data_IF_071473189214
#
_entry.id   IF_071473189214
#
_cell.length_a   1.000
_cell.length_b   1.000
_cell.length_c   1.000
_cell.angle_alpha   90.00
_cell.angle_beta   90.00
_cell.angle_gamma   90.00
#
_symmetry.space_group_name_H-M   'P 1'
#
loop_
_entity.id
_entity.type
_entity.pdbx_description
1 polymer ?
#
# COMPACT_ATOMS: atom_id res chain seq x y z
N UNK A 1 67.96 9.09 79.97
CA UNK A 1 67.13 7.84 80.13
C UNK A 1 66.32 7.67 79.59
N UNK A 2 65.96 6.55 78.46
CA UNK A 2 65.19 5.92 77.97
C UNK A 2 64.08 6.38 76.65
N UNK A 3 64.63 6.07 75.35
CA UNK A 3 63.85 5.34 74.54
C UNK A 3 62.11 5.52 74.20
N UNK A 4 61.86 6.04 73.29
CA UNK A 4 61.47 5.05 72.48
C UNK A 4 60.41 4.32 72.69
N UNK A 5 59.10 4.25 71.94
CA UNK A 5 58.70 3.91 70.32
C UNK A 5 57.37 4.19 70.01
N UNK A 6 56.45 4.00 69.05
CA UNK A 6 55.88 3.73 68.27
C UNK A 6 54.71 2.83 68.15
N UNK A 7 53.51 3.74 68.21
CA UNK A 7 52.41 3.09 66.87
C UNK A 7 51.35 1.55 67.04
N UNK A 8 50.48 1.20 66.36
CA UNK A 8 49.05 1.41 66.33
C UNK A 8 48.23 0.08 66.26
N UNK A 9 46.93 0.11 66.32
CA UNK A 9 46.21 -0.80 65.65
C UNK A 9 44.76 -0.12 65.19
N UNK A 10 44.63 -0.08 63.43
CA UNK A 10 44.67 -1.71 62.97
C UNK A 10 43.25 -2.45 62.98
N UNK A 11 42.18 -2.16 62.10
CA UNK A 11 41.40 -2.76 61.09
C UNK A 11 41.36 -2.63 60.15
N UNK A 12 41.95 -2.92 58.76
CA UNK A 12 42.35 -3.60 58.11
C UNK A 12 41.19 -4.21 57.24
N UNK A 13 41.12 -4.11 55.86
CA UNK A 13 40.77 -4.50 54.73
C UNK A 13 40.23 -5.51 54.67
N UNK A 14 39.45 -5.71 53.23
CA UNK A 14 39.94 -6.67 52.18
C UNK A 14 39.50 -6.05 51.10
N UNK A 15 39.78 -6.12 49.60
CA UNK A 15 40.38 -6.23 48.56
C UNK A 15 39.94 -6.52 47.51
N UNK A 16 39.66 -5.77 46.63
CA UNK A 16 40.50 -5.74 45.41
C UNK A 16 39.92 -7.42 44.19
N UNK A 17 39.87 -6.81 42.90
CA UNK A 17 41.20 -6.46 41.79
C UNK A 17 40.74 -5.86 40.82
N UNK A 18 41.45 -5.04 40.37
CA UNK A 18 42.22 -5.30 39.47
C UNK A 18 42.26 -6.28 38.35
N UNK A 19 42.27 -5.59 36.79
CA UNK A 19 43.66 -5.54 36.15
C UNK A 19 43.74 -5.12 34.65
N UNK A 20 43.80 -3.63 33.98
CA UNK A 20 44.75 -3.48 33.19
C UNK A 20 44.70 -3.76 31.26
N UNK A 21 44.72 -2.74 30.82
CA UNK A 21 45.56 -2.00 29.23
C UNK A 21 45.11 -2.83 28.44
N UNK A 22 44.59 -2.15 27.44
CA UNK A 22 45.49 -2.57 26.19
C UNK A 22 44.95 -3.13 24.61
N UNK A 23 45.08 -2.31 23.68
CA UNK A 23 45.27 -3.54 22.22
C UNK A 23 44.02 -1.66 21.33
N UNK A 24 44.93 -1.81 20.40
CA UNK A 24 44.41 -1.19 19.10
C UNK A 24 44.02 -2.12 18.02
N UNK A 25 42.85 -2.07 17.21
CA UNK A 25 42.18 -3.11 16.07
C UNK A 25 42.27 -4.30 16.15
N UNK A 26 40.74 -4.76 15.99
CA UNK A 26 39.74 -5.46 14.99
C UNK A 26 38.55 -5.58 15.40
N UNK A 27 37.58 -5.43 14.17
CA UNK A 27 36.14 -5.84 13.69
C UNK A 27 35.94 -6.23 15.03
N UNK A 28 34.21 -6.22 15.41
CA UNK A 28 32.86 -6.98 15.01
C UNK A 28 31.68 -6.27 15.58
N UNK A 29 30.89 -5.69 14.74
CA UNK A 29 29.35 -5.59 14.82
C UNK A 29 28.70 -5.67 16.78
N UNK A 30 28.28 -4.69 16.80
CA UNK A 30 26.60 -4.19 15.87
C UNK A 30 26.53 -3.03 16.31
N UNK A 31 26.46 -2.06 15.33
CA UNK A 31 24.94 -0.86 16.17
C UNK A 31 24.03 -1.16 15.10
N UNK A 32 22.90 -1.37 16.52
CA UNK A 32 21.94 -1.20 16.35
C UNK A 32 21.35 0.21 16.07
N UNK A 33 21.14 0.62 14.65
CA UNK A 33 20.71 1.27 13.82
C UNK A 33 19.73 1.42 13.22
N UNK A 34 18.42 1.73 14.62
CA UNK A 34 17.10 2.39 13.78
C UNK A 34 17.44 3.43 13.13
N UNK A 35 17.30 3.21 11.42
CA UNK A 35 17.25 4.65 10.92
C UNK A 35 17.63 4.05 9.11
N UNK A 36 16.56 4.42 8.62
CA UNK A 36 16.39 4.56 7.49
C UNK A 36 17.37 5.04 6.31
N UNK A 37 18.21 4.46 5.61
CA UNK A 37 19.35 5.45 4.81
C UNK A 37 18.50 5.99 3.70
N UNK A 38 18.80 7.23 3.16
CA UNK A 38 17.99 7.76 2.21
C UNK A 38 19.21 8.08 0.93
N UNK A 39 19.30 7.36 -0.22
CA UNK A 39 19.83 8.10 -1.46
C UNK A 39 18.94 7.48 -2.48
N UNK A 40 18.88 8.78 -3.97
CA UNK A 40 19.02 9.20 -5.12
C UNK A 40 17.56 8.23 -5.65
N UNK A 41 17.48 9.61 -6.72
CA UNK A 41 16.17 9.26 -7.47
C UNK A 41 16.43 8.50 -8.71
N UNK A 42 16.18 7.43 -9.44
CA UNK A 42 16.29 6.49 -10.35
C UNK A 42 14.96 7.06 -11.16
N UNK A 43 15.13 6.96 -12.74
CA UNK A 43 14.51 6.89 -13.67
C UNK A 43 14.52 5.47 -14.50
N UNK A 44 13.06 4.92 -14.90
CA UNK A 44 12.82 3.60 -15.94
C UNK A 44 13.72 4.16 -17.17
N UNK A 45 14.35 4.98 -17.70
CA UNK A 45 15.00 5.62 -19.21
C UNK A 45 16.29 5.40 -18.78
N UNK A 46 17.00 5.07 -18.04
CA UNK A 46 18.30 5.02 -17.51
C UNK A 46 18.62 6.27 -17.30
N UNK A 47 19.83 6.37 -16.60
CA UNK A 47 20.67 7.70 -15.70
C UNK A 47 20.78 8.87 -16.57
N UNK A 48 19.95 10.10 -16.69
CA UNK A 48 20.84 11.21 -17.42
C UNK A 48 22.02 11.92 -16.30
N UNK A 49 23.47 11.79 -17.49
CA UNK A 49 24.10 12.38 -16.62
C UNK A 49 23.56 14.03 -16.09
N UNK A 50 23.84 14.60 -15.25
CA UNK A 50 24.24 15.87 -14.84
C UNK A 50 24.25 16.74 -15.99
N UNK A 51 23.26 17.75 -16.46
CA UNK A 51 23.33 18.64 -16.94
C UNK A 51 22.26 19.62 -16.79
N UNK A 52 22.45 20.57 -16.05
CA UNK A 52 21.17 21.93 -15.43
C UNK A 52 20.31 22.14 -16.53
N UNK A 53 19.53 22.94 -16.37
CA UNK A 53 18.87 24.04 -17.32
C UNK A 53 17.44 23.57 -17.66
N UNK A 54 16.76 22.78 -17.80
CA UNK A 54 15.30 22.48 -18.31
C UNK A 54 14.42 22.31 -17.44
N UNK A 55 13.63 22.94 -16.90
CA UNK A 55 12.18 22.99 -16.37
C UNK A 55 10.99 22.34 -17.16
N UNK A 56 11.63 20.82 -16.88
CA UNK A 56 10.51 19.71 -17.37
C UNK A 56 9.75 18.86 -16.34
N UNK A 57 8.37 19.66 -16.01
CA UNK A 57 7.34 19.02 -15.52
C UNK A 57 7.68 17.84 -14.39
N UNK A 58 7.28 18.08 -13.63
CA UNK A 58 7.34 17.25 -12.20
C UNK A 58 5.78 16.37 -11.80
N UNK A 59 5.64 15.03 -12.31
CA UNK A 59 4.54 14.26 -12.36
C UNK A 59 5.67 13.11 -11.68
N UNK A 60 4.96 13.05 -10.72
CA UNK A 60 5.07 11.94 -9.69
C UNK A 60 6.96 11.40 -9.38
N UNK A 61 8.00 12.31 -8.69
CA UNK A 61 8.90 11.63 -7.97
C UNK A 61 8.29 11.36 -6.32
N UNK A 62 8.92 10.69 -6.49
CA UNK A 62 8.82 9.48 -5.36
C UNK A 62 10.20 8.80 -5.11
N UNK A 63 11.09 9.28 -3.36
CA UNK A 63 12.25 8.85 -2.87
C UNK A 63 12.39 7.43 -3.11
N UNK A 64 13.56 6.57 -3.65
CA UNK A 64 13.43 4.86 -3.08
C UNK A 64 14.25 5.03 -1.57
N UNK A 65 13.68 4.44 -0.94
CA UNK A 65 13.74 3.80 0.46
C UNK A 65 14.22 2.20 0.27
N UNK A 66 15.34 2.54 0.21
CA UNK A 66 15.98 0.79 -0.12
C UNK A 66 15.62 0.24 1.16
N UNK A 67 14.93 -1.49 0.90
CA UNK A 67 14.50 -2.73 2.12
C UNK A 67 14.17 -2.13 3.46
N UNK A 68 12.66 -1.98 3.68
CA UNK A 68 12.26 -2.16 4.96
C UNK A 68 11.92 -3.57 4.75
N UNK A 69 12.60 -4.88 5.30
CA UNK A 69 11.94 -6.51 5.30
C UNK A 69 10.55 -6.59 5.59
N UNK A 70 10.11 -6.30 3.96
CA UNK A 70 8.89 -6.89 3.67
C UNK A 70 8.26 -7.78 4.77
N UNK A 71 7.26 -8.11 5.92
CA UNK A 71 6.34 -8.43 6.69
C UNK A 71 5.07 -8.70 5.17
N UNK A 72 5.05 -9.63 4.63
CA UNK A 72 3.60 -9.60 3.88
C UNK A 72 2.62 -9.91 5.10
N UNK A 73 2.06 -8.97 4.96
CA UNK A 73 0.56 -8.97 5.79
C UNK A 73 0.01 -10.59 5.77
N UNK A 74 0.22 -10.94 6.94
CA UNK A 74 -0.95 -12.56 7.34
C UNK A 74 -1.78 -12.22 7.04
N UNK A 75 -2.81 -12.13 6.15
CA UNK A 75 -4.11 -11.68 6.28
C UNK A 75 -4.87 -12.25 7.20
N UNK A 76 -5.67 -11.54 8.26
CA UNK A 76 -6.60 -12.47 9.10
C UNK A 76 -7.31 -13.79 7.96
N UNK A 77 -7.48 -14.74 8.30
CA UNK A 77 -7.98 -15.65 7.61
C UNK A 77 -9.68 -15.06 7.54
N UNK A 78 -10.51 -14.56 6.43
CA UNK A 78 -11.67 -14.89 6.33
C UNK A 78 -12.76 -13.98 6.04
N UNK A 79 -12.31 -12.53 5.80
CA UNK A 79 -12.94 -11.39 5.62
C UNK A 79 -12.67 -10.68 4.12
N UNK A 80 -13.58 -11.04 3.02
CA UNK A 80 -14.00 -10.42 1.79
C UNK A 80 -14.61 -9.40 2.08
N UNK A 81 -14.91 -8.25 0.88
CA UNK A 81 -15.54 -6.81 0.92
C UNK A 81 -16.59 -7.35 -0.52
N UNK A 82 -17.52 -6.81 -0.64
CA UNK A 82 -18.17 -6.71 -1.78
C UNK A 82 -18.42 -5.09 -1.85
N UNK A 83 -17.91 -4.34 -3.37
CA UNK A 83 -18.15 -3.01 -3.61
C UNK A 83 -19.15 -2.92 -4.35
N UNK A 84 -20.35 -2.48 -3.88
CA UNK A 84 -21.56 -2.41 -4.85
C UNK A 84 -22.04 -0.93 -4.86
N UNK A 85 -22.20 -0.35 -6.51
CA UNK A 85 -22.40 0.79 -6.89
C UNK A 85 -23.86 1.39 -5.80
N UNK A 86 -23.83 1.89 -5.52
CA UNK A 86 -25.12 3.11 -4.69
C UNK A 86 -26.15 3.08 -6.11
N UNK A 87 -25.97 3.83 -6.95
CA UNK A 87 -26.80 4.05 -8.32
C UNK A 87 -27.08 3.23 -9.32
N UNK A 88 -26.49 1.67 -9.50
CA UNK A 88 -26.89 0.98 -9.95
C UNK A 88 -27.13 -0.32 -9.32
N UNK A 89 -26.49 -0.60 -7.98
CA UNK A 89 -26.40 -1.68 -7.09
C UNK A 89 -25.70 -3.01 -7.37
N UNK A 90 -25.00 -2.72 -8.98
CA UNK A 90 -24.08 -3.42 -9.44
C UNK A 90 -23.12 -3.76 -8.35
N UNK A 91 -22.22 -4.72 -8.16
CA UNK A 91 -20.61 -5.28 -7.59
C UNK A 91 -19.76 -5.07 -8.57
N UNK A 92 -18.61 -4.67 -7.65
CA UNK A 92 -17.69 -4.49 -8.69
C UNK A 92 -16.96 -6.24 -8.89
N UNK A 93 -16.42 -6.44 -10.02
CA UNK A 93 -16.15 -8.02 -9.92
C UNK A 93 -14.93 -7.78 -11.57
N UNK A 94 -14.66 -9.31 -11.05
CA UNK A 94 -13.02 -9.50 -12.03
C UNK A 94 -13.68 -10.93 -12.98
N UNK A 95 -14.76 -10.22 -14.27
CA UNK A 95 -14.75 -10.99 -15.13
C UNK A 95 -13.67 -10.96 -16.20
N UNK A 96 -14.13 -11.68 -17.06
CA UNK A 96 -13.32 -12.02 -18.40
C UNK A 96 -13.55 -11.16 -18.87
N UNK A 97 -13.20 -9.91 -19.39
CA UNK A 97 -13.59 -9.06 -20.25
C UNK A 97 -12.01 -8.12 -20.39
N UNK A 98 -11.98 -8.10 -21.54
CA UNK A 98 -10.41 -7.66 -22.11
C UNK A 98 -10.36 -6.33 -23.30
N UNK A 99 -9.55 -5.33 -23.18
CA UNK A 99 -8.89 -4.93 -23.73
C UNK A 99 -8.03 -5.64 -25.09
N UNK A 100 -9.19 -5.29 -26.53
CA UNK A 100 -8.25 -6.09 -27.95
C UNK A 100 -7.03 -5.52 -27.84
N UNK A 101 -6.92 -4.28 -27.99
CA UNK A 101 -5.63 -3.55 -28.04
C UNK A 101 -4.56 -3.74 -27.18
N UNK A 102 -4.14 -4.00 -25.93
CA UNK A 102 -2.95 -4.04 -24.60
C UNK A 102 -3.43 -5.53 -24.45
N UNK A 103 -4.54 -6.31 -24.44
CA UNK A 103 -4.49 -7.48 -24.10
C UNK A 103 -4.98 -7.37 -22.35
N UNK A 104 -5.21 -6.00 -22.26
CA UNK A 104 -5.37 -5.74 -20.06
C UNK A 104 -6.72 -6.17 -19.93
N UNK A 105 -7.27 -6.88 -18.68
CA UNK A 105 -8.25 -7.19 -18.25
C UNK A 105 -8.84 -5.75 -17.42
N UNK A 106 -9.80 -5.46 -17.72
CA UNK A 106 -10.93 -4.36 -17.36
C UNK A 106 -11.64 -5.17 -16.16
N UNK A 107 -11.70 -4.08 -15.79
CA UNK A 107 -12.55 -3.93 -14.05
C UNK A 107 -14.02 -4.11 -14.52
N UNK A 108 -14.74 -4.92 -13.90
CA UNK A 108 -16.48 -4.34 -14.10
C UNK A 108 -17.52 -4.42 -13.35
N UNK A 109 -18.86 -4.19 -13.55
CA UNK A 109 -19.49 -4.47 -12.83
C UNK A 109 -21.11 -5.76 -12.76
N UNK A 110 -21.44 -5.83 -12.27
CA UNK A 110 -22.06 -7.13 -12.10
C UNK A 110 -23.79 -6.85 -11.34
N UNK A 111 -24.96 -7.44 -11.93
CA UNK A 111 -25.74 -7.39 -10.85
C UNK A 111 -25.37 -8.75 -10.30
N UNK A 112 -26.12 -8.43 -8.88
CA UNK A 112 -26.62 -9.84 -8.45
C UNK A 112 -27.21 -11.04 -8.57
N UNK A 113 -28.30 -10.72 -9.53
CA UNK A 113 -28.84 -11.38 -9.91
C UNK A 113 -28.51 -12.38 -11.38
N UNK A 114 -27.10 -11.89 -12.11
CA UNK A 114 -26.98 -12.50 -13.21
C UNK A 114 -25.97 -13.50 -13.38
N UNK A 115 -26.46 -14.00 -12.20
CA UNK A 115 -25.68 -15.80 -12.05
C UNK A 115 -25.48 -16.31 -10.65
N UNK A 116 -26.06 -17.38 -10.77
CA UNK A 116 -25.65 -18.82 -9.68
C UNK A 116 -24.85 -19.12 -10.53
N UNK A 117 -23.37 -19.59 -9.84
CA UNK A 117 -22.55 -20.50 -9.80
C UNK A 117 -20.87 -19.96 -10.66
N UNK A 118 -20.81 -18.47 -10.53
CA UNK A 118 -19.41 -17.81 -10.94
C UNK A 118 -19.49 -17.41 -9.34
N UNK A 119 -18.96 -18.78 -8.09
CA UNK A 119 -18.71 -18.48 -6.83
C UNK A 119 -17.32 -17.09 -6.76
N UNK A 120 -17.46 -16.13 -6.19
CA UNK A 120 -16.22 -15.00 -5.51
C UNK A 120 -15.43 -13.76 -6.58
N UNK A 121 -16.13 -13.94 -7.70
CA UNK A 121 -15.58 -12.92 -8.42
C UNK A 121 -16.09 -11.29 -8.36
N UNK A 122 -16.97 -11.08 -7.39
CA UNK A 122 -17.06 -10.17 -6.71
C UNK A 122 -16.66 -9.81 -5.11
N UNK A 123 -15.66 -10.78 -4.77
CA UNK A 123 -15.08 -10.76 -3.47
C UNK A 123 -13.96 -10.18 -3.23
N UNK A 124 -13.45 -8.93 -2.74
CA UNK A 124 -12.70 -8.01 -2.89
C UNK A 124 -11.74 -8.08 -1.38
N UNK A 125 -10.79 -8.27 -0.95
CA UNK A 125 -9.94 -8.21 -0.19
C UNK A 125 -9.04 -6.29 -0.28
N UNK A 126 -9.73 -5.55 0.69
CA UNK A 126 -8.71 -4.19 1.37
C UNK A 126 -7.37 -4.04 2.25
N UNK A 127 -6.26 -3.85 1.02
CA UNK A 127 -5.17 -4.15 1.76
C UNK A 127 -4.81 -3.00 1.69
N UNK A 128 -4.27 -2.38 3.44
CA UNK A 128 -3.92 -0.94 3.75
C UNK A 128 -2.65 -1.08 3.23
N UNK A 129 -1.98 0.23 2.98
CA UNK A 129 -0.79 0.27 2.39
C UNK A 129 0.27 0.46 3.58
N UNK A 130 -0.17 0.35 4.55
CA UNK A 130 0.83 0.61 6.06
C UNK A 130 1.36 2.55 6.02
N UNK A 131 0.51 3.05 5.44
CA UNK A 131 1.44 4.65 5.55
C UNK A 131 -0.34 5.39 4.96
N UNK A 132 -0.88 5.59 6.03
CA UNK A 132 -2.24 6.31 6.25
C UNK A 132 -3.34 5.19 5.95
N UNK A 133 -4.53 5.67 5.03
CA UNK A 133 -5.64 5.14 5.09
C UNK A 133 -6.31 4.69 3.52
N UNK A 134 -4.75 4.54 2.78
CA UNK A 134 -4.85 3.99 1.61
C UNK A 134 -4.71 2.80 1.55
N UNK A 135 -5.82 1.57 0.28
CA UNK A 135 -6.14 0.62 0.01
C UNK A 135 -5.60 0.19 -1.28
N UNK A 136 -4.95 -0.72 -1.45
CA UNK A 136 -4.95 -2.16 -2.54
C UNK A 136 -6.19 -2.49 -2.49
N UNK A 137 -7.06 -2.17 -3.69
CA UNK A 137 -8.01 -3.78 -3.88
C UNK A 137 -7.95 -4.33 -4.45
N UNK A 138 -7.78 -6.06 -3.75
CA UNK A 138 -7.24 -7.20 -4.68
C UNK A 138 -8.28 -7.71 -5.11
N UNK A 139 -8.76 -8.65 -5.91
CA UNK A 139 -9.49 -9.68 -5.98
C UNK A 139 -9.31 -11.07 -5.33
N UNK A 140 -10.41 -11.29 -4.19
CA UNK A 140 -10.37 -12.65 -3.79
C UNK A 140 -10.03 -14.08 -4.44
N UNK A 141 -10.79 -14.49 -5.46
CA UNK A 141 -10.27 -15.24 -6.42
C UNK A 141 -9.34 -15.65 -7.43
N UNK A 142 -8.93 -14.40 -8.11
CA UNK A 142 -8.08 -13.97 -8.63
C UNK A 142 -6.49 -13.79 -8.53
N UNK A 143 -6.35 -13.22 -7.15
CA UNK A 143 -5.54 -12.07 -6.70
C UNK A 143 -4.78 -11.34 -7.16
N UNK A 144 -5.61 -10.58 -8.40
CA UNK A 144 -5.44 -9.54 -9.47
C UNK A 144 -5.68 -8.24 -8.59
N UNK A 145 -4.77 -7.19 -8.89
CA UNK A 145 -5.07 -6.13 -7.90
C UNK A 145 -5.82 -4.63 -9.14
N UNK A 146 -6.83 -4.40 -8.76
CA UNK A 146 -7.31 -2.95 -9.29
C UNK A 146 -5.96 -2.02 -9.48
N UNK A 147 -6.19 -1.56 -10.63
CA UNK A 147 -5.30 -0.78 -11.29
C UNK A 147 -6.01 0.26 -12.34
N UNK A 148 -6.10 1.88 -11.16
CA UNK A 148 -6.82 2.39 -12.59
C UNK A 148 -5.33 3.36 -13.39
N UNK A 149 -5.56 3.91 -14.79
CA UNK A 149 -5.07 4.11 -15.97
C UNK A 149 -5.60 5.63 -16.05
N UNK A 150 -4.38 6.40 -16.90
CA UNK A 150 -4.52 7.71 -17.27
C UNK A 150 -6.18 8.04 -18.42
N UNK A 151 -6.13 6.70 -19.29
CA UNK A 151 -7.39 6.91 -20.12
C UNK A 151 -8.72 6.65 -19.29
N UNK A 152 -8.69 6.57 -18.08
CA UNK A 152 -9.99 6.43 -17.17
C UNK A 152 -10.58 5.47 -17.00
N UNK A 153 -9.74 4.22 -17.22
CA UNK A 153 -10.01 3.02 -17.28
C UNK A 153 -9.80 2.37 -16.04
N UNK A 154 -10.43 1.82 -15.83
CA UNK A 154 -9.82 0.29 -14.30
C UNK A 154 -9.58 -0.57 -14.84
N UNK A 155 -8.71 -1.64 -14.62
CA UNK A 155 -7.66 -2.65 -15.11
C UNK A 155 -7.91 -3.43 -13.73
N UNK A 156 -7.39 -4.88 -13.84
CA UNK A 156 -6.46 -5.63 -13.80
C UNK A 156 -5.37 -6.01 -13.44
N UNK A 157 -4.51 -6.09 -12.49
CA UNK A 157 -3.57 -6.48 -12.97
C UNK A 157 -2.67 -7.80 -11.64
N UNK A 158 -1.90 -8.87 -12.55
CA UNK A 158 -1.37 -9.92 -11.62
C UNK A 158 0.20 -8.95 -11.11
N UNK A 159 0.51 -9.69 -10.08
CA UNK A 159 1.93 -9.00 -9.78
C UNK A 159 1.27 -8.10 -8.53
N UNK A 160 2.67 -7.84 -7.84
CA UNK A 160 2.57 -7.37 -6.54
C UNK A 160 2.19 -5.69 -6.99
N UNK A 161 1.77 -4.49 -6.55
CA UNK A 161 1.45 -3.41 -6.43
C UNK A 161 3.00 -2.89 -6.75
N UNK A 162 3.47 -1.65 -7.89
CA UNK A 162 4.10 -1.64 -7.93
C UNK A 162 4.52 0.29 -7.58
N UNK A 163 3.48 1.04 -8.25
CA UNK A 163 2.73 2.65 -7.79
C UNK A 163 1.71 2.82 -6.96
N UNK A 164 1.58 4.09 -7.39
CA UNK A 164 0.32 4.95 -6.35
C UNK A 164 -0.75 4.37 -7.71
N UNK A 165 -0.83 4.35 -8.98
CA UNK A 165 -1.99 3.71 -9.56
C UNK A 165 -2.77 2.39 -8.89
N UNK A 166 -2.16 1.93 -8.06
CA UNK A 166 -3.02 0.48 -7.52
C UNK A 166 -4.17 1.20 -5.89
N UNK A 167 -3.43 2.16 -5.95
CA UNK A 167 -3.49 3.00 -4.34
C UNK A 167 -5.09 3.79 -4.52
N UNK A 168 -6.06 3.24 -3.93
CA UNK A 168 -7.29 4.01 -3.43
C UNK A 168 -7.34 4.56 -2.05
N UNK A 169 -7.94 5.73 -1.97
CA UNK A 169 -7.93 6.60 -0.83
C UNK A 169 -9.68 6.60 -0.48
N UNK A 170 -10.68 6.06 -0.11
CA UNK A 170 -11.27 5.87 0.49
C UNK A 170 -11.55 7.49 1.35
N UNK A 171 -12.81 8.05 0.77
CA UNK A 171 -13.69 9.18 1.44
C UNK A 171 -15.13 9.24 1.80
N UNK A 172 -15.11 8.87 3.26
CA UNK A 172 -16.55 8.27 3.75
C UNK A 172 -17.74 9.03 3.68
N UNK A 173 -18.36 9.05 2.94
CA UNK A 173 -19.98 10.12 3.54
C UNK A 173 -20.46 9.92 4.62
N UNK A 174 -20.55 10.89 5.34
CA UNK A 174 -21.33 10.89 6.41
C UNK A 174 -20.75 9.86 7.43
N UNK A 175 -19.29 9.64 7.14
CA UNK A 175 -18.11 8.85 8.34
C UNK A 175 -18.52 7.60 8.02
N UNK A 176 -19.73 6.85 6.93
CA UNK A 176 -19.82 5.74 6.64
C UNK A 176 -19.25 4.54 6.12
N UNK A 177 -18.76 3.37 6.02
CA UNK A 177 -18.24 2.58 5.02
C UNK A 177 -19.49 2.23 4.24
N UNK A 178 -20.95 2.45 4.20
CA UNK A 178 -22.23 2.09 3.60
C UNK A 178 -22.42 3.28 2.28
N UNK A 179 -21.30 4.28 2.31
CA UNK A 179 -21.39 5.13 1.30
C UNK A 179 -20.12 5.68 1.10
N UNK A 180 -19.26 5.23 0.11
CA UNK A 180 -17.78 6.00 0.05
C UNK A 180 -17.63 6.56 -1.12
N UNK A 181 -16.58 7.22 -1.25
CA UNK A 181 -15.83 7.32 -2.81
C UNK A 181 -14.60 7.28 -2.43
N UNK A 182 -14.38 6.20 -3.91
CA UNK A 182 -13.22 5.40 -3.55
C UNK A 182 -12.40 6.27 -4.90
N UNK A 183 -11.40 7.22 -3.68
CA UNK A 183 -10.67 8.24 -5.19
C UNK A 183 -8.97 7.37 -5.20
N UNK A 184 -8.88 7.42 -6.37
CA UNK A 184 -7.32 7.23 -7.43
C UNK A 184 -6.34 8.13 -6.50
N UNK A 185 -5.47 8.00 -5.92
CA UNK A 185 -4.42 8.60 -5.08
C UNK A 185 -3.31 8.67 -6.22
N UNK A 186 -3.03 7.99 -7.16
CA UNK A 186 -2.31 8.56 -8.58
C UNK A 186 -3.06 9.90 -9.27
N UNK A 187 -4.03 9.42 -9.85
CA UNK A 187 -5.08 10.29 -10.58
C UNK A 187 -5.91 11.63 -10.50
N UNK A 188 -6.13 11.24 -8.88
CA UNK A 188 -7.30 11.89 -7.84
C UNK A 188 -8.53 12.05 -8.33
N UNK A 189 -8.98 10.95 -9.13
CA UNK A 189 -10.14 10.97 -9.67
C UNK A 189 -11.17 9.55 -9.30
N UNK A 190 -12.13 9.46 -9.11
CA UNK A 190 -13.14 8.47 -8.20
C UNK A 190 -13.55 7.53 -9.51
N UNK A 191 -13.68 5.98 -8.71
CA UNK A 191 -14.23 5.04 -8.88
C UNK A 191 -15.82 5.38 -9.37
N UNK A 192 -16.04 4.69 -10.46
CA UNK A 192 -17.35 4.76 -10.82
C UNK A 192 -17.80 3.49 -11.63
N UNK A 193 -19.03 2.84 -12.07
CA UNK A 193 -19.63 1.82 -12.40
C UNK A 193 -20.45 2.41 -13.60
N UNK A 194 -20.13 1.99 -14.86
CA UNK A 194 -20.97 2.31 -15.96
C UNK A 194 -21.68 1.30 -16.70
N UNK A 195 -22.87 1.39 -16.80
CA UNK A 195 -23.06 0.15 -17.96
C UNK A 195 -23.23 0.47 -19.33
N UNK A 196 -22.42 0.16 -19.92
CA UNK A 196 -22.04 0.45 -21.40
C UNK A 196 -23.04 -0.13 -22.47
N UNK A 197 -23.35 -1.39 -21.99
CA UNK A 197 -23.85 -1.77 -22.58
C UNK A 197 -25.14 -3.51 -22.04
N UNK A 198 -25.98 -4.11 -22.36
CA UNK A 198 -26.91 -5.08 -21.56
C UNK A 198 -25.88 -5.95 -21.48
N UNK A 199 -24.67 -6.19 -22.17
CA UNK A 199 -23.24 -7.29 -21.84
C UNK A 199 -21.97 -6.63 -21.09
N UNK A 200 -21.71 -5.13 -21.79
CA UNK A 200 -20.36 -5.23 -21.18
C UNK A 200 -20.83 -3.51 -20.25
N UNK A 201 -19.69 -4.12 -19.19
CA UNK A 201 -19.98 -2.82 -17.93
C UNK A 201 -18.35 -3.17 -17.64
N UNK A 202 -18.02 -1.57 -17.32
CA UNK A 202 -16.96 -1.07 -17.26
C UNK A 202 -16.69 -0.33 -15.72
N UNK A 203 -15.59 -0.46 -14.93
CA UNK A 203 -15.31 0.50 -13.81
C UNK A 203 -14.50 1.37 -14.43
N UNK A 204 -14.44 2.50 -14.15
CA UNK A 204 -13.97 4.05 -14.85
C UNK A 204 -13.44 4.98 -13.96
N UNK A 205 -13.22 6.00 -13.92
CA UNK A 205 -11.94 7.10 -12.97
C UNK A 205 -13.19 8.37 -13.90
N UNK A 206 -13.91 8.98 -12.78
CA UNK A 206 -14.13 10.68 -13.03
C UNK A 206 -13.24 11.33 -12.37
N UNK A 207 -12.96 12.66 -12.86
CA UNK A 207 -12.58 13.72 -11.74
C UNK A 207 -13.87 14.64 -11.67
N UNK A 208 -14.89 14.37 -12.86
CA UNK A 208 -16.10 15.15 -12.41
C UNK A 208 -17.17 14.68 -11.76
N UNK A 209 -17.26 15.22 -10.45
CA UNK A 209 -18.20 14.79 -9.66
C UNK A 209 -19.45 15.41 -9.48
N UNK A 210 -19.47 16.31 -10.36
CA UNK A 210 -21.01 17.42 -10.42
C UNK A 210 -22.05 16.73 -11.70
N UNK A 211 -21.37 16.00 -11.88
CA UNK A 211 -22.14 14.96 -13.47
C UNK A 211 -22.01 13.33 -12.70
N UNK A 212 -21.30 12.98 -11.97
CA UNK A 212 -21.10 11.67 -11.42
C UNK A 212 -20.93 10.85 -10.30
N UNK A 213 -21.65 12.15 -9.44
CA UNK A 213 -21.45 11.91 -7.77
C UNK A 213 -22.14 10.25 -7.49
N UNK A 214 -22.96 10.36 -8.43
CA UNK A 214 -23.90 9.35 -7.94
C UNK A 214 -23.43 7.46 -7.89
N UNK A 215 -23.28 7.56 -9.34
CA UNK A 215 -22.46 6.65 -9.65
C UNK A 215 -21.03 6.10 -9.24
N UNK A 216 -20.32 7.38 -8.71
CA UNK A 216 -19.19 6.97 -8.03
C UNK A 216 -19.46 6.78 -6.49
N UNK A 217 -20.73 6.53 -6.09
CA UNK A 217 -20.58 6.24 -5.02
C UNK A 217 -21.00 4.63 -4.41
N UNK A 218 -20.34 3.74 -3.38
CA UNK A 218 -19.80 2.49 -3.47
C UNK A 218 -20.53 1.85 -1.95
N UNK A 219 -21.26 1.31 -1.84
CA UNK A 219 -21.22 0.54 -0.42
C UNK A 219 -20.55 -0.31 -0.37
N UNK A 220 -19.55 -0.86 0.72
CA UNK A 220 -18.50 -1.63 0.92
C UNK A 220 -19.21 -2.68 1.89
N UNK A 221 -19.49 -3.98 1.74
CA UNK A 221 -20.01 -4.83 3.25
C UNK A 221 -19.29 -5.39 3.07
N UNK A 222 -18.66 -6.25 4.69
CA UNK A 222 -17.97 -7.41 4.76
C UNK A 222 -18.78 -8.69 4.18
N UNK A 223 -17.97 -9.59 3.71
CA UNK A 223 -18.59 -11.02 3.81
C UNK A 223 -17.31 -12.17 3.69
N UNK A 224 -17.77 -13.44 4.43
CA UNK A 224 -16.71 -14.26 4.39
C UNK A 224 -16.69 -14.89 2.90
N UNK A 225 -15.13 -15.00 2.55
CA UNK A 225 -14.32 -16.06 2.21
C UNK A 225 -13.49 -16.98 3.16
#
# INVERSE_FOLDING_TARGET
MIVSWRTPVISAIFVLTLAVTGGEATESYARDGTGCQASGCVTQQGCVPRYSQYTTVLYCQRCVIDRCRSLEPTMPRRICYHLTSIASGQRLAAVENYDRRTSQRYASVLHTSDRGDEEDHDKWHLIANGRGHDYYIRNFRTGEYLRVQENNFAYLAQGQPVDDSFLFKPHLVDGSWSCVLLQSVCYGGYLYGERYSASTNFVLMTRDLQRCYRESLWRVTSVYC
#
